data_IF_311740796264
#
_entry.id   IF_311740796264
#
_cell.length_a   1.000
_cell.length_b   1.000
_cell.length_c   1.000
_cell.angle_alpha   90.00
_cell.angle_beta   90.00
_cell.angle_gamma   90.00
#
_symmetry.space_group_name_H-M   'P 1'
#
loop_
_entity.id
_entity.type
_entity.pdbx_description
1 polymer ?
#
# COMPACT_ATOMS: atom_id res chain seq x y z
N UNK A 1 20.91 -3.36 -1.67
CA UNK A 1 19.70 -3.59 -2.04
C UNK A 1 19.09 -2.18 -1.24
N UNK A 2 17.98 -1.29 -1.60
CA UNK A 2 17.36 -0.47 -0.94
C UNK A 2 15.70 -0.56 -1.23
N UNK A 3 15.01 0.34 0.12
CA UNK A 3 13.69 0.10 -0.01
C UNK A 3 13.08 0.86 0.69
N UNK A 4 11.88 1.74 0.83
CA UNK A 4 11.11 2.67 1.31
C UNK A 4 10.71 2.52 2.58
N UNK A 5 10.16 1.26 2.56
CA UNK A 5 9.30 0.82 4.13
C UNK A 5 10.31 0.15 5.23
N UNK A 6 10.63 0.66 6.23
CA UNK A 6 10.88 -0.11 7.82
C UNK A 6 10.29 -1.84 7.34
N UNK A 7 9.21 -1.31 7.47
CA UNK A 7 8.34 -2.71 7.71
C UNK A 7 8.64 -3.75 6.50
N UNK A 8 9.52 -3.23 5.71
CA UNK A 8 10.22 -4.77 4.76
C UNK A 8 11.16 -5.81 5.17
N UNK A 9 11.88 -4.85 5.94
CA UNK A 9 13.17 -5.31 6.18
C UNK A 9 13.22 -6.91 6.68
N UNK A 10 12.36 -7.67 8.14
CA UNK A 10 12.38 -8.89 7.37
C UNK A 10 12.07 -9.53 6.44
N UNK A 11 10.90 -9.01 5.67
CA UNK A 11 10.59 -10.05 4.33
C UNK A 11 12.06 -9.86 3.53
N UNK A 12 12.51 -8.81 2.99
CA UNK A 12 14.12 -8.71 2.45
C UNK A 12 14.68 -9.73 2.73
N UNK A 13 15.46 -9.24 3.82
CA UNK A 13 16.40 -10.46 4.39
C UNK A 13 15.87 -11.59 4.70
N UNK A 14 14.93 -11.98 4.43
CA UNK A 14 14.66 -13.34 4.67
C UNK A 14 14.13 -14.34 3.40
N UNK A 15 14.08 -13.55 2.37
CA UNK A 15 14.34 -13.51 1.25
C UNK A 15 15.32 -13.72 0.57
N UNK A 16 16.73 -12.76 0.91
CA UNK A 16 17.68 -12.72 0.12
C UNK A 16 18.80 -13.64 1.08
N UNK A 17 18.32 -14.45 2.42
CA UNK A 17 18.86 -15.70 2.94
C UNK A 17 18.16 -16.67 2.37
N UNK A 18 17.16 -17.08 2.09
CA UNK A 18 16.46 -18.26 1.61
C UNK A 18 17.72 -18.20 0.54
N UNK A 19 16.98 -17.32 -0.66
CA UNK A 19 17.39 -17.50 -2.37
C UNK A 19 18.75 -17.57 -2.49
N UNK A 20 20.04 -17.15 -1.22
CA UNK A 20 21.18 -17.15 -1.33
C UNK A 20 21.51 -18.38 -0.65
N UNK A 21 20.92 -18.76 -0.21
CA UNK A 21 21.15 -20.46 0.31
C UNK A 21 21.01 -21.13 0.02
N UNK A 22 20.03 -21.47 -1.27
CA UNK A 22 18.99 -22.11 -2.41
C UNK A 22 19.89 -22.31 -3.36
N UNK A 23 20.74 -21.22 -3.78
CA UNK A 23 21.45 -21.30 -5.42
C UNK A 23 23.18 -21.14 -4.85
N UNK A 24 23.44 -20.81 -3.64
CA UNK A 24 25.00 -21.39 -3.11
C UNK A 24 25.27 -21.82 -2.33
N UNK A 25 24.05 -22.64 -1.56
CA UNK A 25 24.59 -23.13 -0.46
C UNK A 25 25.31 -22.61 0.83
N UNK A 26 25.29 -21.48 0.58
CA UNK A 26 26.04 -20.30 1.98
C UNK A 26 25.22 -19.16 2.21
N UNK A 27 24.98 -18.11 3.10
CA UNK A 27 24.74 -17.19 3.29
C UNK A 27 25.38 -16.21 2.25
N UNK A 28 24.56 -15.41 2.17
CA UNK A 28 24.78 -13.40 1.79
C UNK A 28 26.22 -12.90 2.54
N UNK A 29 27.32 -12.53 1.65
CA UNK A 29 28.52 -11.85 2.56
C UNK A 29 27.57 -10.59 2.98
N UNK A 30 27.60 -9.96 4.22
CA UNK A 30 27.08 -8.88 3.99
C UNK A 30 28.25 -7.45 4.01
N UNK A 31 29.32 -8.11 3.49
CA UNK A 31 30.01 -6.97 3.05
C UNK A 31 30.39 -6.27 1.84
N UNK A 32 29.80 -7.36 1.17
CA UNK A 32 29.32 -7.10 -0.35
C UNK A 32 27.99 -6.88 -0.43
N UNK A 33 27.47 -7.50 0.01
CA UNK A 33 25.47 -7.18 -0.04
C UNK A 33 25.01 -6.80 1.04
N UNK A 34 24.97 -5.61 1.12
CA UNK A 34 24.21 -4.71 1.88
C UNK A 34 22.43 -4.38 1.95
N UNK A 35 21.63 -4.61 2.43
CA UNK A 35 20.54 -4.28 2.84
C UNK A 35 20.20 -2.90 4.20
N UNK A 36 19.82 -1.76 3.00
CA UNK A 36 19.68 -0.77 3.74
C UNK A 36 18.16 0.06 3.06
N UNK A 37 17.51 0.39 4.18
CA UNK A 37 16.43 1.12 4.19
C UNK A 37 17.01 2.43 3.30
N UNK A 38 15.85 3.55 2.43
CA UNK A 38 16.18 4.68 1.93
C UNK A 38 16.73 5.53 2.41
N UNK A 39 16.46 5.63 3.22
CA UNK A 39 16.88 6.39 4.77
C UNK A 39 17.63 6.48 5.81
N UNK A 40 17.18 5.37 6.86
CA UNK A 40 17.75 4.91 8.08
C UNK A 40 16.54 4.70 9.04
N UNK A 41 17.90 5.18 9.88
CA UNK A 41 17.26 5.64 11.23
C UNK A 41 18.53 6.85 12.24
N UNK A 42 17.95 6.57 13.32
CA UNK A 42 18.93 6.89 14.18
C UNK A 42 19.78 6.02 14.62
N UNK A 43 19.82 4.54 14.66
CA UNK A 43 20.71 3.76 15.08
C UNK A 43 20.57 2.70 13.69
N UNK A 44 20.35 2.69 13.05
CA UNK A 44 20.62 2.18 11.13
C UNK A 44 20.73 2.67 10.88
N UNK A 45 21.62 2.87 9.41
CA UNK A 45 22.43 3.71 8.71
C UNK A 45 20.95 3.02 7.58
N UNK A 46 20.84 3.92 6.36
CA UNK A 46 20.28 4.07 5.27
C UNK A 46 21.12 4.53 4.30
N UNK A 47 20.56 3.94 2.98
CA UNK A 47 20.98 4.42 1.63
C UNK A 47 21.67 5.94 1.62
N UNK A 48 20.95 7.15 1.78
CA UNK A 48 20.62 8.25 2.14
C UNK A 48 22.06 8.60 3.00
N UNK A 49 22.32 8.17 4.07
CA UNK A 49 23.09 8.22 5.28
C UNK A 49 23.86 8.06 4.92
N UNK A 50 24.16 7.13 3.88
CA UNK A 50 25.66 6.80 3.28
C UNK A 50 26.13 7.21 2.51
N UNK A 51 25.29 7.55 1.16
CA UNK A 51 25.82 8.53 0.44
C UNK A 51 26.23 9.85 0.88
N UNK A 52 25.63 10.21 1.95
CA UNK A 52 25.85 11.65 2.51
C UNK A 52 27.49 11.30 3.44
N UNK A 53 27.37 10.22 3.98
CA UNK A 53 28.59 10.27 4.94
C UNK A 53 29.93 9.61 3.86
N UNK A 54 29.70 9.44 2.99
CA UNK A 54 30.77 9.49 1.28
C UNK A 54 30.90 10.39 0.96
N UNK A 55 30.37 11.54 1.46
CA UNK A 55 30.68 12.78 0.34
C UNK A 55 31.59 13.60 1.50
N UNK A 56 31.13 13.62 2.58
CA UNK A 56 31.64 14.01 3.94
C UNK A 56 30.80 15.08 4.20
N UNK A 57 29.41 14.97 3.59
CA UNK A 57 27.94 15.74 4.41
C UNK A 57 27.29 14.67 5.52
N UNK A 58 27.11 16.04 6.58
CA UNK A 58 26.33 15.26 7.87
C UNK A 58 24.87 15.01 7.17
N UNK A 59 24.66 13.43 7.24
CA UNK A 59 23.00 13.22 7.54
C UNK A 59 21.96 13.94 8.38
N UNK A 60 20.70 14.37 7.12
CA UNK A 60 20.11 15.12 8.12
C UNK A 60 18.70 14.32 8.73
N UNK A 61 18.63 14.41 9.91
CA UNK A 61 17.31 13.73 10.86
C UNK A 61 15.56 14.55 9.97
N UNK A 62 15.15 13.33 10.28
CA UNK A 62 13.26 13.37 10.18
C UNK A 62 12.95 15.12 10.72
N UNK A 63 13.65 15.52 11.77
CA UNK A 63 13.32 16.76 12.16
C UNK A 63 13.45 17.98 11.78
N UNK A 64 14.62 18.18 11.16
CA UNK A 64 14.90 18.80 10.13
C UNK A 64 14.29 18.72 8.98
N UNK A 65 14.10 17.53 8.39
CA UNK A 65 13.22 17.57 7.04
C UNK A 65 12.14 17.58 7.10
N UNK A 66 11.64 17.52 8.12
CA UNK A 66 9.92 17.78 8.63
C UNK A 66 9.89 19.48 8.66
N UNK A 67 10.97 20.10 9.03
CA UNK A 67 10.81 21.50 9.71
C UNK A 67 11.15 22.34 8.57
N UNK A 68 12.08 21.94 7.36
CA UNK A 68 12.06 22.48 6.06
C UNK A 68 11.10 22.16 4.95
N UNK A 69 10.65 21.18 4.64
CA UNK A 69 10.02 20.47 3.91
C UNK A 69 8.80 19.79 4.10
N UNK A 70 8.38 19.98 5.00
CA UNK A 70 6.95 19.43 5.23
C UNK A 70 7.34 17.84 5.46
N UNK A 71 5.69 17.16 6.55
CA UNK A 71 5.58 15.57 6.45
C UNK A 71 5.87 15.15 5.36
N UNK A 72 5.37 15.54 4.18
CA UNK A 72 5.02 14.34 2.51
C UNK A 72 6.29 14.57 1.67
N UNK A 73 6.75 15.75 1.87
CA UNK A 73 8.17 16.28 0.92
C UNK A 73 9.61 16.33 2.21
N UNK A 74 9.73 15.71 3.40
CA UNK A 74 10.46 15.33 4.05
C UNK A 74 11.93 14.47 3.16
N UNK A 75 11.70 13.59 2.34
CA UNK A 75 12.75 12.47 2.21
C UNK A 75 13.21 13.24 0.97
N UNK A 76 11.85 13.93 0.33
CA UNK A 76 12.21 14.24 -1.40
C UNK A 76 13.12 15.15 -1.30
N UNK A 77 12.96 16.52 -0.09
CA UNK A 77 13.90 17.88 -0.11
C UNK A 77 15.31 17.41 0.16
N UNK A 78 15.59 16.66 1.21
CA UNK A 78 17.02 16.10 2.11
C UNK A 78 17.54 15.54 0.78
N UNK A 79 17.14 14.42 0.28
CA UNK A 79 17.39 14.41 -1.06
C UNK A 79 17.84 15.12 -1.95
N UNK A 80 17.07 16.12 -2.59
CA UNK A 80 17.48 16.97 -2.96
C UNK A 80 18.56 18.11 -2.70
N UNK A 81 18.75 18.23 -1.21
CA UNK A 81 19.40 19.12 -0.55
C UNK A 81 21.21 18.20 -1.20
N UNK A 82 21.24 16.83 -1.05
CA UNK A 82 22.39 16.58 -1.13
C UNK A 82 22.59 16.23 -2.45
N UNK A 83 21.73 15.99 -3.39
CA UNK A 83 22.16 16.20 -4.80
C UNK A 83 22.64 17.05 -5.41
N UNK A 84 22.42 18.39 -5.13
CA UNK A 84 22.88 19.94 -5.21
C UNK A 84 24.39 19.89 -5.11
N UNK A 85 24.85 19.25 -3.65
CA UNK A 85 26.60 19.07 -3.43
C UNK A 85 26.82 18.20 -4.43
N UNK A 86 26.53 16.97 -5.30
CA UNK A 86 27.05 15.60 -5.52
C UNK A 86 27.47 16.51 -6.84
N UNK A 87 26.09 17.16 -7.14
CA UNK A 87 26.32 17.80 -8.94
C UNK A 87 27.52 18.89 -8.79
N UNK A 88 27.70 19.63 -7.25
CA UNK A 88 28.84 20.47 -7.45
C UNK A 88 30.21 20.21 -7.42
N UNK A 89 30.06 18.43 -6.69
CA UNK A 89 31.73 18.06 -6.31
C UNK A 89 32.42 17.02 -7.24
N UNK A 90 31.27 16.66 -7.89
CA UNK A 90 31.57 15.22 -8.76
C UNK A 90 32.05 14.18 -7.93
N UNK A 91 31.82 13.61 -6.92
CA UNK A 91 32.23 12.85 -5.64
C UNK A 91 32.74 11.23 -6.31
N UNK A 92 33.62 10.64 -5.99
CA UNK A 92 34.08 8.98 -6.48
C UNK A 92 32.72 8.20 -6.27
N UNK A 93 32.66 6.79 -6.92
CA UNK A 93 31.15 6.37 -6.91
C UNK A 93 31.15 5.50 -5.07
N UNK A 94 30.40 5.45 -5.19
CA UNK A 94 29.97 5.02 -3.61
C UNK A 94 30.01 2.98 -3.79
N UNK A 95 29.01 3.14 -4.95
CA UNK A 95 28.45 1.54 -4.55
C UNK A 95 28.79 1.13 -6.85
N UNK A 96 28.64 -0.70 -6.48
CA UNK A 96 29.35 -1.21 -7.43
C UNK A 96 27.80 -2.01 -8.21
N UNK A 97 26.99 -1.31 -7.63
CA UNK A 97 25.72 -2.01 -8.32
C UNK A 97 24.47 -1.88 -6.95
N UNK A 98 23.31 -1.19 -7.28
CA UNK A 98 22.07 -1.03 -6.55
C UNK A 98 20.59 -2.28 -6.82
N UNK A 99 20.26 -2.47 -6.31
CA UNK A 99 18.84 -2.68 -6.30
C UNK A 99 18.18 -1.94 -5.39
N UNK A 100 16.83 -1.58 -6.25
CA UNK A 100 15.49 -0.93 -5.98
C UNK A 100 14.60 -1.40 -5.66
N UNK A 101 14.19 -1.53 -4.55
CA UNK A 101 12.64 -2.33 -4.32
C UNK A 101 11.44 -1.35 -3.80
N UNK A 102 10.18 -1.79 -4.53
CA UNK A 102 9.30 -1.25 -4.15
C UNK A 102 9.49 1.05 -4.85
N UNK A 103 9.67 0.72 -6.09
CA UNK A 103 10.96 1.82 -6.24
C UNK A 103 9.60 3.01 -6.64
N UNK A 104 8.52 3.00 -6.84
CA UNK A 104 7.46 3.64 -6.96
C UNK A 104 6.81 4.40 -5.46
N UNK A 105 7.83 4.26 -4.33
CA UNK A 105 7.71 4.99 -3.19
C UNK A 105 8.61 6.18 -2.90
N UNK A 106 9.68 5.49 -3.88
CA UNK A 106 10.92 6.53 -3.87
C UNK A 106 11.19 7.90 -4.67
N UNK A 107 11.37 9.00 -4.38
CA UNK A 107 11.77 10.55 -5.26
C UNK A 107 12.75 10.40 -6.44
N UNK A 108 12.23 10.53 -7.52
CA UNK A 108 13.20 11.07 -8.38
C UNK A 108 14.72 11.23 -8.01
N UNK A 109 14.57 12.53 -6.92
CA UNK A 109 16.06 13.14 -6.53
C UNK A 109 16.78 11.78 -6.03
N UNK A 110 16.37 10.68 -5.36
CA UNK A 110 16.79 9.69 -4.78
C UNK A 110 17.40 8.52 -5.70
N UNK A 111 17.13 8.31 -7.35
CA UNK A 111 17.60 7.83 -8.18
C UNK A 111 18.22 8.82 -8.83
N UNK A 112 18.68 10.15 -9.15
CA UNK A 112 19.84 10.83 -9.40
C UNK A 112 20.64 11.08 -8.42
N UNK A 113 20.79 10.76 -7.34
CA UNK A 113 21.59 10.40 -6.47
C UNK A 113 22.51 9.10 -6.67
N UNK A 114 21.68 8.25 -6.14
CA UNK A 114 21.80 6.81 -6.99
C UNK A 114 22.71 6.57 -8.43
N UNK A 115 22.41 7.33 -9.50
CA UNK A 115 22.82 7.16 -11.10
C UNK A 115 24.14 7.43 -10.25
N UNK A 116 24.84 8.90 -10.13
CA UNK A 116 25.58 9.77 -9.93
C UNK A 116 26.97 9.20 -8.82
N UNK A 117 26.20 8.19 -7.57
CA UNK A 117 27.32 7.32 -6.91
C UNK A 117 27.21 5.68 -6.59
N UNK A 118 26.80 5.44 -8.64
CA UNK A 118 26.99 3.86 -9.06
C UNK A 118 28.05 4.04 -9.78
N UNK A 119 29.27 3.80 -9.86
CA UNK A 119 30.33 3.44 -10.43
C UNK A 119 29.97 2.76 -12.44
N UNK A 120 30.25 3.18 -13.16
CA UNK A 120 30.03 2.51 -14.46
C UNK A 120 31.22 1.53 -14.91
N UNK A 121 30.62 0.54 -15.54
CA UNK A 121 29.13 0.61 -16.34
C UNK A 121 28.16 0.28 -14.99
N UNK A 122 27.00 1.48 -15.34
CA UNK A 122 26.19 1.86 -14.73
C UNK A 122 25.30 0.34 -13.98
N UNK A 123 25.22 -0.53 -13.17
CA UNK A 123 24.73 -1.12 -12.37
C UNK A 123 23.18 -1.33 -11.84
N UNK A 124 21.86 -0.60 -12.22
CA UNK A 124 20.92 -0.31 -11.26
C UNK A 124 19.61 -0.81 -11.52
N UNK A 125 19.29 -1.89 -10.74
CA UNK A 125 17.95 -2.74 -11.18
C UNK A 125 17.36 -2.21 -10.22
N UNK A 126 15.36 -2.04 -10.54
CA UNK A 126 14.94 -1.00 -10.08
C UNK A 126 13.31 -1.99 -10.53
N UNK A 127 13.05 -2.79 -9.07
CA UNK A 127 11.31 -2.78 -9.25
C UNK A 127 10.36 -2.59 -8.58
N UNK A 128 9.04 -1.94 -9.08
CA UNK A 128 7.81 -1.62 -8.87
C UNK A 128 6.65 -2.32 -8.95
N UNK A 129 5.66 -1.91 -8.58
CA UNK A 129 4.42 -2.58 -8.56
C UNK A 129 3.29 -1.88 -9.31
N UNK A 130 3.11 -2.03 -10.57
CA UNK A 130 1.96 -1.34 -11.25
C UNK A 130 0.74 -1.68 -10.97
N UNK A 131 0.34 -3.05 -10.44
CA UNK A 131 -1.03 -3.04 -9.82
C UNK A 131 -1.07 -2.14 -8.70
N UNK A 132 -0.47 -1.39 -7.94
CA UNK A 132 -0.53 -0.62 -6.40
C UNK A 132 -1.44 0.34 -6.64
N UNK A 133 -1.02 0.85 -8.05
CA UNK A 133 -1.19 2.39 -8.24
C UNK A 133 -2.40 2.73 -9.13
N UNK A 134 -3.46 2.52 -8.61
CA UNK A 134 -5.30 2.40 -9.75
C UNK A 134 -5.21 3.66 -10.35
N UNK A 135 -4.96 4.52 -9.70
CA UNK A 135 -5.46 5.81 -10.18
C UNK A 135 -4.01 7.06 -10.49
N UNK A 136 -2.90 6.94 -9.49
CA UNK A 136 -1.54 8.19 -9.64
C UNK A 136 -1.26 7.88 -11.35
N UNK A 137 -0.33 8.90 -11.75
CA UNK A 137 0.15 8.60 -12.60
C UNK A 137 1.13 7.72 -12.70
N UNK A 138 1.30 6.47 -13.93
CA UNK A 138 2.64 5.68 -14.38
C UNK A 138 3.80 6.05 -13.57
N UNK A 139 4.48 5.17 -13.50
CA UNK A 139 5.93 5.01 -13.03
C UNK A 139 6.40 6.61 -13.47
N UNK A 140 7.40 7.37 -13.20
CA UNK A 140 8.21 8.65 -13.52
C UNK A 140 8.89 7.86 -14.50
N UNK A 141 9.12 8.49 -16.02
CA UNK A 141 9.96 7.94 -17.26
C UNK A 141 10.89 8.07 -16.79
N UNK A 142 12.05 7.11 -17.27
CA UNK A 142 13.45 7.43 -16.85
C UNK A 142 14.43 8.76 -16.99
N UNK A 143 13.85 9.31 -17.68
CA UNK A 143 14.12 11.21 -17.94
C UNK A 143 13.92 11.76 -16.63
N UNK A 144 12.74 11.48 -16.07
CA UNK A 144 12.24 12.30 -14.89
C UNK A 144 13.17 11.97 -13.74
N UNK A 145 12.82 9.91 -13.17
CA UNK A 145 14.15 9.20 -12.42
C UNK A 145 15.61 9.84 -12.24
N UNK A 146 15.85 9.63 -13.64
CA UNK A 146 17.63 9.57 -14.01
C UNK A 146 18.16 10.93 -14.04
N UNK A 147 16.93 12.18 -14.66
CA UNK A 147 18.04 13.10 -15.24
C UNK A 147 18.16 12.55 -17.20
N UNK A 148 18.70 13.56 -17.00
CA UNK A 148 19.25 13.88 -18.98
C UNK A 148 20.73 14.81 -18.84
N UNK A 149 21.01 13.98 -19.95
CA UNK A 149 22.78 15.04 -19.67
C UNK A 149 22.74 15.86 -20.62
N UNK A 150 24.32 16.37 -20.42
CA UNK A 150 23.94 18.15 -20.87
C UNK A 150 24.15 18.16 -22.08
N UNK A 151 23.49 17.04 -23.45
CA UNK A 151 23.01 17.34 -24.20
C UNK A 151 21.63 17.00 -24.41
N UNK A 152 21.40 16.91 -23.14
CA UNK A 152 19.48 16.04 -23.33
C UNK A 152 19.23 14.95 -23.56
N UNK A 153 20.34 13.86 -23.23
CA UNK A 153 20.25 12.92 -23.79
C UNK A 153 19.49 12.26 -22.82
N UNK A 154 19.05 11.10 -22.59
CA UNK A 154 18.87 10.31 -21.49
C UNK A 154 20.02 9.25 -20.88
N UNK A 155 19.64 9.44 -19.55
CA UNK A 155 20.87 8.84 -18.97
C UNK A 155 20.60 7.24 -19.07
N UNK A 156 19.26 7.18 -18.46
CA UNK A 156 19.27 5.74 -18.61
C UNK A 156 18.15 5.46 -19.72
N UNK A 157 18.45 4.51 -20.50
CA UNK A 157 17.49 3.63 -21.80
C UNK A 157 16.96 2.80 -21.45
N UNK A 158 15.45 2.34 -21.37
CA UNK A 158 14.76 1.23 -21.60
C UNK A 158 14.81 0.67 -23.03
N UNK A 159 15.11 1.05 -23.83
CA UNK A 159 15.04 1.12 -24.89
C UNK A 159 15.85 -0.28 -25.22
N UNK A 160 14.71 -1.19 -26.24
CA UNK A 160 15.29 -2.65 -26.31
C UNK A 160 16.05 -2.27 -27.34
N UNK A 161 17.69 -2.76 -27.58
CA UNK A 161 18.76 -3.39 -28.76
C UNK A 161 18.76 -4.69 -28.90
N UNK A 162 18.87 -4.40 -30.64
CA UNK A 162 18.74 -5.98 -31.04
C UNK A 162 20.14 -6.67 -30.57
N UNK A 163 19.51 -8.04 -30.39
CA UNK A 163 20.61 -8.85 -29.82
C UNK A 163 21.01 -8.65 -28.38
N UNK A 164 20.69 -7.22 -27.70
CA UNK A 164 21.37 -7.20 -26.45
C UNK A 164 20.27 -7.47 -25.58
N UNK A 165 20.85 -8.34 -24.46
CA UNK A 165 19.83 -8.33 -23.25
C UNK A 165 18.31 -7.74 -22.78
N UNK A 166 17.07 -7.82 -22.73
CA UNK A 166 16.31 -6.68 -22.30
C UNK A 166 16.04 -6.00 -20.84
N UNK A 167 15.86 -4.35 -21.46
CA UNK A 167 16.28 -3.78 -20.54
C UNK A 167 15.28 -3.55 -19.15
N UNK A 168 13.43 -3.63 -19.87
CA UNK A 168 12.31 -3.34 -19.10
C UNK A 168 11.68 -4.85 -19.49
N UNK A 169 11.39 -5.40 -18.44
CA UNK A 169 10.82 -6.69 -17.97
C UNK A 169 9.69 -6.46 -17.31
N UNK A 170 8.14 -6.69 -17.89
CA UNK A 170 6.73 -7.18 -17.40
C UNK A 170 6.96 -8.60 -17.35
N UNK A 171 6.63 -9.04 -15.29
CA UNK A 171 6.07 -10.04 -14.99
C UNK A 171 4.94 -10.74 -14.83
N UNK A 172 3.97 -10.95 -16.24
CA UNK A 172 2.86 -11.16 -16.40
C UNK A 172 2.29 -11.98 -15.30
N UNK A 173 2.70 -12.88 -14.64
CA UNK A 173 2.39 -13.88 -13.93
C UNK A 173 2.19 -13.89 -12.32
N UNK A 174 1.18 -13.26 -11.99
CA UNK A 174 0.98 -13.78 -10.29
C UNK A 174 0.88 -14.44 -9.93
N UNK A 175 2.37 -15.18 -8.87
CA UNK A 175 2.24 -16.11 -7.80
C UNK A 175 1.77 -15.98 -6.43
N UNK A 176 1.90 -15.04 -6.33
CA UNK A 176 1.23 -14.61 -4.93
C UNK A 176 -0.19 -14.60 -4.77
N UNK A 177 -0.98 -13.53 -5.32
CA UNK A 177 -2.27 -13.79 -5.17
C UNK A 177 -3.73 -15.33 -5.93
N UNK A 178 -4.11 -15.24 -5.15
CA UNK A 178 -5.40 -16.54 -6.04
C UNK A 178 -5.83 -15.47 -7.32
N UNK A 179 -6.23 -15.70 -8.32
CA UNK A 179 -6.72 -14.90 -9.63
C UNK A 179 -8.13 -14.33 -9.04
N UNK A 180 -8.52 -14.90 -8.08
CA UNK A 180 -10.05 -14.50 -7.44
C UNK A 180 -10.06 -13.16 -7.09
N UNK A 181 -8.75 -13.31 -5.85
CA UNK A 181 -8.64 -12.17 -4.42
C UNK A 181 -8.44 -11.30 -5.54
N UNK A 182 -7.54 -11.44 -6.63
CA UNK A 182 -6.97 -10.26 -7.09
C UNK A 182 -7.81 -9.61 -8.06
N UNK A 183 -8.46 -10.14 -9.05
CA UNK A 183 -9.81 -10.09 -9.37
C UNK A 183 -10.53 -9.04 -8.72
N UNK A 184 -11.18 -9.83 -7.53
CA UNK A 184 -12.35 -9.05 -6.68
C UNK A 184 -11.26 -7.37 -6.25
N UNK A 185 -9.88 -7.83 -5.88
CA UNK A 185 -9.59 -6.34 -5.72
C UNK A 185 -9.39 -5.27 -6.33
N UNK A 186 -9.28 -5.80 -7.88
CA UNK A 186 -9.43 -4.82 -9.06
C UNK A 186 -10.90 -4.21 -9.24
N UNK A 187 -12.04 -5.01 -9.37
CA UNK A 187 -13.42 -4.66 -9.32
C UNK A 187 -13.22 -3.58 -8.00
N UNK A 188 -13.26 -4.11 -6.73
CA UNK A 188 -13.39 -2.76 -6.12
C UNK A 188 -12.49 -1.67 -5.70
N UNK A 189 -11.32 -1.62 -6.03
CA UNK A 189 -9.83 -0.64 -6.59
C UNK A 189 -10.94 0.25 -7.58
N UNK A 190 -11.20 -0.59 -8.49
CA UNK A 190 -11.14 0.23 -9.53
C UNK A 190 -13.11 0.93 -9.71
N UNK A 191 -13.61 0.25 -9.08
CA UNK A 191 -14.80 0.44 -8.86
C UNK A 191 -15.96 0.05 -9.94
N UNK A 192 -15.91 -1.14 -10.57
CA UNK A 192 -16.46 -2.03 -11.71
C UNK A 192 -17.99 -2.13 -11.64
N UNK A 193 -18.37 -2.44 -10.51
CA UNK A 193 -19.32 -2.50 -10.05
C UNK A 193 -20.34 -1.95 -8.84
N UNK A 194 -19.64 -0.86 -8.50
CA UNK A 194 -20.16 0.09 -7.22
C UNK A 194 -21.48 0.83 -7.93
N UNK A 195 -22.45 1.19 -6.98
CA UNK A 195 -22.93 2.17 -7.63
C UNK A 195 -22.89 3.46 -8.62
N UNK A 196 -22.56 3.61 -9.62
CA UNK A 196 -22.92 4.83 -10.23
C UNK A 196 -21.45 4.57 -11.45
N UNK A 197 -20.77 5.38 -11.68
CA UNK A 197 -19.57 5.56 -12.47
C UNK A 197 -18.38 4.66 -12.10
N UNK A 198 -17.44 4.25 -13.18
CA UNK A 198 -16.03 3.61 -12.51
C UNK A 198 -15.19 4.79 -11.92
N UNK A 199 -15.19 4.75 -10.65
CA UNK A 199 -14.13 5.75 -9.49
C UNK A 199 -12.57 5.89 -10.31
N UNK A 200 -11.92 5.16 -10.55
CA UNK A 200 -10.57 5.21 -11.21
C UNK A 200 -10.58 4.31 -12.40
N UNK A 201 -9.10 4.69 -13.50
CA UNK A 201 -8.96 3.79 -14.12
C UNK A 201 -7.82 4.02 -14.41
N UNK A 202 -6.67 2.97 -15.35
CA UNK A 202 -5.60 3.31 -15.36
C UNK A 202 -5.30 3.86 -17.00
N UNK A 203 -4.55 5.20 -16.90
CA UNK A 203 -4.30 6.12 -18.63
C UNK A 203 -4.32 4.92 -19.47
N UNK A 204 -3.56 4.14 -19.35
CA UNK A 204 -3.27 3.47 -20.80
C UNK A 204 -4.34 1.89 -20.64
N UNK A 205 -5.33 1.43 -21.42
CA UNK A 205 -6.00 0.58 -21.61
C UNK A 205 -4.74 -0.78 -21.95
N UNK A 206 -4.13 -0.57 -22.48
CA UNK A 206 -3.50 -1.44 -22.89
C UNK A 206 -2.72 -2.56 -21.31
N UNK A 207 -2.86 -1.50 -20.38
CA UNK A 207 -2.14 -2.35 -19.08
C UNK A 207 -3.08 -3.63 -18.56
N UNK A 208 -3.98 -3.55 -19.06
CA UNK A 208 -4.56 -5.03 -18.50
C UNK A 208 -4.34 -6.40 -19.09
N UNK A 209 -3.67 -5.93 -20.36
CA UNK A 209 -2.96 -7.25 -21.55
C UNK A 209 -1.74 -7.48 -20.22
N UNK A 210 -0.88 -6.59 -19.95
CA UNK A 210 1.00 -6.67 -19.19
C UNK A 210 0.37 -6.89 -18.08
N UNK A 211 -0.56 -6.67 -17.20
CA UNK A 211 -1.27 -7.22 -16.00
C UNK A 211 -1.78 -8.70 -15.79
N UNK A 212 -1.84 -9.39 -16.56
CA UNK A 212 -2.44 -10.65 -17.09
C UNK A 212 -3.79 -10.92 -17.27
N UNK A 213 -4.83 -9.80 -17.98
CA UNK A 213 -6.35 -9.70 -17.98
C UNK A 213 -6.15 -9.99 -19.74
N UNK A 214 -7.27 -11.62 -19.83
CA UNK A 214 -7.83 -11.15 -21.64
C UNK A 214 -9.05 -10.40 -22.19
N UNK A 215 -9.29 -10.03 -23.04
CA UNK A 215 -10.50 -9.26 -23.16
C UNK A 215 -11.25 -10.63 -23.98
N UNK A 216 -12.48 -10.96 -23.42
CA UNK A 216 -13.27 -11.69 -23.63
C UNK A 216 -14.31 -11.18 -24.80
N UNK A 217 -14.88 -9.80 -24.32
CA UNK A 217 -15.75 -9.20 -25.66
C UNK A 217 -15.33 -8.24 -25.36
N UNK A 218 -15.88 -7.49 -26.30
CA UNK A 218 -15.06 -5.71 -26.67
C UNK A 218 -13.69 -5.79 -27.01
N UNK A 219 -13.63 -4.20 -26.81
CA UNK A 219 -11.95 -4.19 -26.79
C UNK A 219 -11.40 -3.13 -25.56
N UNK A 220 -10.12 -2.93 -26.01
CA UNK A 220 -9.45 -2.10 -25.22
C UNK A 220 -9.33 -1.08 -25.75
N UNK A 221 -10.24 -0.19 -25.50
CA UNK A 221 -9.97 1.46 -26.72
C UNK A 221 -10.87 2.37 -25.87
N UNK A 222 -10.77 3.55 -26.06
CA UNK A 222 -11.19 4.75 -25.00
C UNK A 222 -12.66 4.57 -25.50
N UNK A 223 -13.57 4.71 -24.69
CA UNK A 223 -14.89 4.77 -25.05
C UNK A 223 -15.58 3.31 -25.14
N UNK A 224 -14.80 2.47 -25.50
CA UNK A 224 -15.60 1.15 -26.20
C UNK A 224 -16.17 0.40 -24.65
N UNK A 225 -17.12 -0.28 -24.47
CA UNK A 225 -17.45 -1.53 -23.79
C UNK A 225 -16.27 -2.95 -23.64
N UNK A 226 -15.81 -3.28 -22.63
CA UNK A 226 -14.92 -4.15 -22.46
C UNK A 226 -15.20 -5.48 -21.48
N UNK A 227 -15.36 -6.63 -21.63
CA UNK A 227 -15.55 -7.54 -20.17
C UNK A 227 -13.80 -7.84 -20.42
N UNK A 228 -13.34 -7.94 -19.35
CA UNK A 228 -11.65 -8.80 -18.89
C UNK A 228 -11.99 -9.98 -18.09
N UNK A 229 -11.08 -11.00 -18.25
CA UNK A 229 -11.16 -12.22 -17.29
C UNK A 229 -9.50 -12.30 -16.98
N UNK A 230 -9.23 -12.92 -15.64
CA UNK A 230 -7.55 -13.03 -15.33
C UNK A 230 -7.64 -13.98 -16.48
N UNK A 231 -6.11 -13.92 -17.58
CA UNK A 231 -5.36 -14.73 -18.40
C UNK A 231 -5.16 -16.19 -17.11
N UNK A 232 -5.37 -17.11 -17.45
CA UNK A 232 -5.22 -18.69 -16.60
C UNK A 232 -3.38 -18.72 -16.89
N UNK A 233 -3.10 -18.94 -18.22
CA UNK A 233 -1.16 -18.14 -17.67
C UNK A 233 -0.69 -17.63 -16.75
N UNK A 234 -1.66 -16.58 -16.57
CA UNK A 234 -1.22 -14.95 -15.68
C UNK A 234 -1.44 -15.33 -14.26
N UNK A 235 -1.53 -17.05 -13.47
CA UNK A 235 -1.42 -17.53 -12.29
C UNK A 235 -1.06 -18.99 -12.70
N UNK A 236 -0.50 -19.60 -11.30
CA UNK A 236 -0.30 -20.66 -11.50
C UNK A 236 -1.23 -21.64 -11.69
N UNK A 237 -0.56 -22.90 -11.82
CA UNK A 237 -2.26 -23.64 -12.22
C UNK A 237 -2.93 -24.11 -11.00
N UNK A 238 -1.78 -24.09 -9.76
CA UNK A 238 -1.98 -25.17 -8.52
C UNK A 238 -3.19 -24.19 -7.86
N UNK A 239 -3.12 -22.84 -8.10
CA UNK A 239 -4.30 -22.28 -7.35
C UNK A 239 -5.59 -22.66 -8.03
N UNK A 240 -5.83 -23.47 -8.71
CA UNK A 240 -6.97 -23.63 -9.55
C UNK A 240 -7.67 -25.28 -9.60
N UNK A 241 -6.58 -26.25 -8.83
CA UNK A 241 -6.14 -26.98 -8.82
C UNK A 241 -6.48 -27.36 -7.02
N UNK A 242 -5.91 -27.07 -6.12
CA UNK A 242 -5.57 -26.76 -4.89
C UNK A 242 -6.73 -26.19 -4.34
N UNK A 243 -7.25 -24.55 -4.49
CA UNK A 243 -8.25 -23.95 -4.03
C UNK A 243 -9.49 -23.73 -4.63
N UNK A 244 -10.51 -23.14 -4.09
CA UNK A 244 -11.94 -22.38 -5.05
C UNK A 244 -11.95 -21.33 -4.79
N UNK A 245 -12.74 -20.98 -5.77
CA UNK A 245 -13.33 -19.33 -5.26
C UNK A 245 -14.04 -18.92 -4.29
N UNK A 246 -15.12 -19.91 -3.99
CA UNK A 246 -15.69 -19.49 -2.36
C UNK A 246 -14.61 -20.20 -0.72
N UNK A 247 -13.98 -20.63 -1.42
CA UNK A 247 -12.81 -20.40 -0.12
C UNK A 247 -11.39 -19.33 -0.17
N UNK A 248 -11.39 -19.03 -1.21
CA UNK A 248 -9.66 -18.57 -1.45
C UNK A 248 -10.51 -16.80 -1.22
N UNK A 249 -11.73 -16.08 -1.63
CA UNK A 249 -12.32 -15.06 -1.02
C UNK A 249 -13.48 -15.37 -0.21
N UNK A 250 -13.16 -15.03 1.21
CA UNK A 250 -14.55 -15.43 2.04
C UNK A 250 -15.03 -13.81 2.07
N UNK A 251 -16.05 -13.21 1.52
CA UNK A 251 -16.58 -12.30 2.37
C UNK A 251 -18.00 -12.10 3.23
N UNK A 252 -17.69 -11.54 4.89
CA UNK A 252 -19.10 -11.65 5.37
C UNK A 252 -19.15 -9.90 6.04
N UNK A 253 -20.63 -10.04 6.24
CA UNK A 253 -21.13 -8.48 6.76
C UNK A 253 -21.56 -8.64 8.06
N UNK A 254 -21.57 -8.35 9.36
CA UNK A 254 -22.47 -8.34 10.58
C UNK A 254 -23.16 -6.99 10.84
N UNK A 255 -23.75 -7.48 12.15
CA UNK A 255 -25.00 -6.32 12.43
C UNK A 255 -23.91 -4.98 13.32
N UNK A 256 -22.89 -5.65 13.78
CA UNK A 256 -21.87 -4.52 14.81
C UNK A 256 -20.38 -4.76 14.89
N UNK A 257 -19.82 -4.11 15.59
CA UNK A 257 -18.08 -4.14 15.61
C UNK A 257 -18.18 -5.64 16.25
N UNK A 258 -18.83 -6.05 17.44
CA UNK A 258 -18.49 -6.63 18.53
C UNK A 258 -18.53 -8.48 17.93
N UNK A 259 -19.74 -8.66 17.35
CA UNK A 259 -19.76 -10.12 16.36
C UNK A 259 -18.90 -10.12 15.04
N UNK A 260 -18.28 -9.17 14.71
CA UNK A 260 -17.02 -8.78 13.43
C UNK A 260 -15.90 -9.93 14.70
N UNK A 261 -15.67 -9.06 15.38
CA UNK A 261 -14.61 -9.12 16.30
C UNK A 261 -14.61 -10.84 16.57
N UNK A 262 -15.57 -11.21 17.46
CA UNK A 262 -15.90 -12.62 17.68
C UNK A 262 -15.73 -13.80 16.73
N UNK A 263 -16.55 -13.22 15.40
CA UNK A 263 -16.31 -14.14 14.54
C UNK A 263 -14.57 -14.87 13.68
N UNK A 264 -14.09 -13.28 13.87
CA UNK A 264 -12.63 -13.39 13.51
C UNK A 264 -11.79 -14.20 14.27
N UNK A 265 -11.80 -14.02 16.06
CA UNK A 265 -11.01 -14.24 16.54
C UNK A 265 -11.73 -16.37 16.85
N UNK A 266 -12.80 -16.17 16.42
CA UNK A 266 -13.03 -17.99 15.89
C UNK A 266 -12.44 -18.75 15.05
N UNK A 267 -12.59 -17.83 14.04
CA UNK A 267 -12.28 -18.15 12.69
C UNK A 267 -10.71 -18.32 12.58
N UNK A 268 -9.70 -17.51 13.28
CA UNK A 268 -8.68 -17.58 13.36
C UNK A 268 -8.52 -18.42 14.51
N UNK A 269 -9.19 -18.55 15.40
CA UNK A 269 -8.90 -20.02 16.56
C UNK A 269 -8.73 -21.54 15.56
N UNK A 270 -9.86 -21.29 14.33
CA UNK A 270 -10.01 -22.74 13.64
C UNK A 270 -9.06 -22.52 12.71
N UNK A 271 -8.41 -21.24 11.73
CA UNK A 271 -7.10 -21.64 11.20
C UNK A 271 -6.04 -22.34 12.08
N UNK A 272 -5.86 -22.09 12.97
CA UNK A 272 -4.46 -22.70 13.88
C UNK A 272 -4.69 -23.76 14.87
N UNK A 273 -6.34 -24.59 14.69
CA UNK A 273 -5.88 -25.63 15.76
C UNK A 273 -7.15 -27.02 14.19
N UNK A 274 -6.89 -26.32 13.60
CA UNK A 274 -7.76 -27.28 12.07
C UNK A 274 -7.11 -27.46 10.76
N UNK A 275 -7.15 -25.97 10.39
CA UNK A 275 -6.41 -25.79 9.04
C UNK A 275 -4.82 -25.95 8.86
N UNK A 276 -4.15 -25.98 9.93
CA UNK A 276 -2.44 -26.08 10.58
C UNK A 276 -2.33 -24.65 9.95
N UNK A 277 -2.55 -23.89 9.90
CA UNK A 277 -1.81 -22.79 10.07
C UNK A 277 -1.25 -22.44 11.14
N UNK A 278 0.29 -21.44 10.88
CA UNK A 278 0.75 -21.27 12.17
C UNK A 278 0.77 -19.23 12.45
N UNK A 279 0.82 -18.84 13.22
CA UNK A 279 0.17 -17.54 13.91
C UNK A 279 1.00 -16.55 13.15
N UNK A 280 2.19 -16.73 12.47
CA UNK A 280 2.97 -15.70 11.35
C UNK A 280 2.27 -16.22 10.05
N UNK A 281 1.81 -17.22 9.85
CA UNK A 281 1.12 -17.17 8.47
C UNK A 281 -0.58 -16.45 8.15
N UNK A 282 -0.91 -15.51 9.58
CA UNK A 282 -2.10 -14.85 9.40
C UNK A 282 -1.77 -13.51 9.71
N UNK A 283 -2.50 -12.64 9.09
CA UNK A 283 -2.52 -10.89 9.17
C UNK A 283 -3.60 -10.25 9.25
N UNK A 284 -3.92 -9.59 10.23
CA UNK A 284 -4.92 -9.08 10.62
C UNK A 284 -4.99 -7.22 9.88
N UNK A 285 -5.41 -6.70 8.74
CA UNK A 285 -5.38 -5.36 8.23
C UNK A 285 -6.27 -4.60 8.94
N UNK A 286 -6.16 -3.57 9.50
CA UNK A 286 -6.80 -2.43 9.18
C UNK A 286 -6.38 -1.36 8.57
N UNK A 287 -7.51 -1.00 7.63
CA UNK A 287 -7.69 -0.34 6.56
C UNK A 287 -7.76 1.37 7.17
N UNK A 288 -8.38 1.74 8.27
CA UNK A 288 -8.39 3.20 9.43
C UNK A 288 -6.80 3.08 10.05
N UNK A 289 -5.86 3.91 9.32
CA UNK A 289 -4.43 4.17 10.06
C UNK A 289 -4.79 5.15 11.27
N UNK A 290 -5.72 6.25 11.20
CA UNK A 290 -6.00 6.94 12.48
C UNK A 290 -6.48 5.83 13.42
N UNK A 291 -7.81 5.10 13.52
CA UNK A 291 -8.01 4.45 14.56
C UNK A 291 -7.25 3.19 14.93
N UNK A 292 -6.38 2.67 13.83
CA UNK A 292 -5.50 1.58 14.00
C UNK A 292 -4.88 1.81 15.76
N UNK A 293 -4.95 2.62 16.60
CA UNK A 293 -3.86 2.49 17.61
C UNK A 293 -4.90 2.25 19.06
N UNK A 294 -6.72 2.90 18.62
CA UNK A 294 -7.06 2.61 19.32
C UNK A 294 -8.25 1.25 19.18
N UNK A 295 -8.61 0.76 17.97
CA UNK A 295 -8.88 -0.34 17.46
C UNK A 295 -8.06 -1.44 17.52
N UNK A 296 -7.28 -1.73 17.39
CA UNK A 296 -6.15 -3.25 18.17
C UNK A 296 -6.10 -3.67 18.91
N UNK A 297 -6.05 -2.76 20.30
CA UNK A 297 -6.23 -3.28 21.84
C UNK A 297 -7.34 -3.73 21.87
N UNK A 298 -8.77 -2.99 21.34
CA UNK A 298 -9.95 -4.19 21.32
C UNK A 298 -9.96 -5.27 20.39
N UNK A 299 -9.73 -5.65 19.24
CA UNK A 299 -9.37 -6.68 18.44
C UNK A 299 -8.47 -7.47 19.11
N UNK A 300 -7.59 -6.95 19.89
CA UNK A 300 -6.34 -7.73 20.62
C UNK A 300 -6.94 -8.62 22.18
N UNK A 301 -8.03 -7.62 22.67
CA UNK A 301 -8.37 -8.51 23.70
C UNK A 301 -9.75 -9.74 23.34
N UNK A 302 -10.25 -9.35 22.21
CA UNK A 302 -11.58 -10.31 21.59
C UNK A 302 -10.22 -11.64 21.30
N UNK A 303 -9.32 -11.29 20.75
CA UNK A 303 -7.95 -12.42 20.26
C UNK A 303 -7.61 -13.51 21.57
N UNK A 304 -7.46 -12.48 22.69
CA UNK A 304 -6.70 -12.93 24.09
C UNK A 304 -7.65 -13.72 24.43
N UNK A 305 -9.38 -13.68 24.83
CA UNK A 305 -10.60 -14.27 25.00
C UNK A 305 -10.67 -15.83 24.39
N UNK A 306 -9.90 -15.56 23.21
CA UNK A 306 -10.32 -17.26 22.33
C UNK A 306 -8.52 -17.86 22.83
N UNK A 307 -8.07 -17.46 23.36
CA UNK A 307 -6.64 -17.81 23.65
C UNK A 307 -5.68 -17.56 22.13
N UNK A 308 -5.60 -16.64 21.41
CA UNK A 308 -5.08 -16.49 20.40
C UNK A 308 -4.03 -14.92 21.26
N UNK A 309 -2.86 -15.35 21.18
CA UNK A 309 -1.43 -14.22 21.22
C UNK A 309 -1.70 -13.50 19.92
N UNK A 310 -1.26 -12.21 19.96
CA UNK A 310 -1.52 -10.98 19.16
C UNK A 310 -0.57 -10.10 19.05
N UNK A 311 -0.48 -8.90 18.35
CA UNK A 311 0.53 -8.38 18.19
C UNK A 311 0.10 -7.31 17.13
N UNK A 312 0.20 -5.83 17.12
CA UNK A 312 0.22 -4.63 16.94
C UNK A 312 1.37 -4.10 15.94
N UNK A 313 1.82 -4.23 15.03
CA UNK A 313 3.01 -4.36 14.37
C UNK A 313 3.71 -2.82 14.28
N UNK A 314 5.02 -2.49 14.83
CA UNK A 314 5.46 -1.35 15.59
C UNK A 314 5.20 -0.51 16.35
N UNK A 315 4.11 -1.05 17.70
CA UNK A 315 3.77 -0.38 18.68
C UNK A 315 4.58 -1.61 19.93
N UNK A 316 5.32 -1.46 20.44
CA UNK A 316 5.68 -2.32 21.56
C UNK A 316 6.83 -3.39 20.74
N UNK A 317 6.72 -3.81 19.88
CA UNK A 317 7.67 -4.49 19.03
C UNK A 317 8.62 -3.39 18.13
N UNK A 318 9.83 -4.31 17.39
CA UNK A 318 10.31 -3.73 16.31
C UNK A 318 9.84 -3.66 15.16
N UNK A 319 9.70 -2.09 14.79
CA UNK A 319 9.04 -1.55 13.76
C UNK A 319 10.43 -2.02 12.36
N UNK A 320 10.79 -3.25 12.12
CA UNK A 320 11.56 -3.32 11.40
C UNK A 320 11.22 -5.33 11.32
N UNK A 321 10.31 -5.75 12.39
CA UNK A 321 9.51 -6.93 12.54
C UNK A 321 8.15 -6.90 12.29
N UNK A 322 7.38 -7.47 11.96
CA UNK A 322 6.16 -7.85 11.46
C UNK A 322 5.50 -8.93 11.83
N UNK A 323 6.18 -10.55 11.52
CA UNK A 323 5.56 -11.67 11.96
C UNK A 323 6.87 -12.06 13.17
N UNK A 324 5.83 -12.28 14.49
CA UNK A 324 6.39 -13.16 15.14
C UNK A 324 5.54 -14.81 15.44
N UNK A 325 6.90 -15.62 15.99
CA UNK A 325 6.37 -17.13 16.20
C UNK A 325 5.30 -16.76 17.56
N UNK A 326 4.45 -17.79 17.24
CA UNK A 326 2.77 -17.60 17.98
C UNK A 326 2.29 -16.66 18.39
N UNK A 327 2.32 -15.64 17.46
CA UNK A 327 1.64 -14.75 17.66
C UNK A 327 0.89 -13.99 16.23
N UNK A 328 -0.01 -13.32 16.29
CA UNK A 328 -0.57 -13.06 14.89
C UNK A 328 -0.79 -11.49 14.92
N UNK A 329 -0.31 -11.27 13.93
CA UNK A 329 0.31 -9.80 13.47
C UNK A 329 -1.11 -8.75 13.41
N UNK A 330 -1.27 -8.02 13.64
CA UNK A 330 -2.42 -6.83 13.50
C UNK A 330 -1.36 -5.41 12.74
N UNK A 331 -1.78 -5.19 11.67
CA UNK A 331 -1.05 -3.93 11.08
C UNK A 331 -1.95 -2.93 10.37
N UNK A 332 -1.90 -1.49 10.43
CA UNK A 332 -2.52 -0.71 9.47
C UNK A 332 -1.75 -0.61 8.15
N UNK A 333 -2.29 -0.60 7.36
CA UNK A 333 -2.30 -0.29 5.63
C UNK A 333 -1.03 -0.08 5.43
N UNK A 334 0.04 1.15 5.73
CA UNK A 334 0.86 1.36 5.72
C UNK A 334 2.13 0.53 6.08
N UNK A 335 2.05 -0.71 7.12
CA UNK A 335 2.98 -1.48 7.68
C UNK A 335 2.31 -2.50 6.73
N UNK A 336 1.49 -2.94 6.60
CA UNK A 336 0.73 -4.25 5.87
C UNK A 336 1.35 -3.98 4.17
N UNK A 337 1.53 -2.81 3.85
CA UNK A 337 2.28 -2.20 2.29
C UNK A 337 3.37 -3.30 2.28
N UNK A 338 3.98 -4.07 1.49
CA UNK A 338 4.76 -4.66 1.19
C UNK A 338 4.73 -6.56 2.21
N UNK A 339 4.24 -6.46 2.87
CA UNK A 339 4.35 -7.73 3.53
C UNK A 339 3.15 -8.43 3.54
N UNK A 340 2.91 -9.93 3.52
CA UNK A 340 2.01 -10.44 2.60
C UNK A 340 2.34 -11.92 3.85
N UNK A 341 0.52 -12.44 3.89
CA UNK A 341 0.54 -14.00 4.80
C UNK A 341 -0.58 -14.75 4.13
N UNK A 342 0.06 -16.01 4.34
CA UNK A 342 -1.34 -16.74 3.58
C UNK A 342 -2.45 -16.53 3.45
N UNK A 343 -3.18 -16.41 5.20
CA UNK A 343 -3.98 -16.01 5.44
C UNK A 343 -4.66 -14.18 5.73
N UNK A 344 -5.29 -13.71 5.39
CA UNK A 344 -5.52 -12.05 5.31
C UNK A 344 -6.75 -11.81 5.85
N UNK A 345 -6.98 -11.23 6.82
CA UNK A 345 -8.04 -10.12 7.53
C UNK A 345 -8.03 -9.06 7.32
N UNK A 346 -9.18 -8.66 6.44
CA UNK A 346 -9.35 -7.31 6.39
C UNK A 346 -10.55 -6.99 7.17
N UNK A 347 -10.21 -6.14 8.31
CA UNK A 347 -11.31 -5.97 9.28
C UNK A 347 -11.48 -4.17 9.11
N UNK A 348 -13.09 -4.21 9.56
CA UNK A 348 -13.48 -3.03 9.54
C UNK A 348 -13.23 -2.68 7.73
N UNK A 349 -13.72 -3.33 6.83
CA UNK A 349 -13.73 -2.98 5.64
C UNK A 349 -14.81 -1.87 4.92
N UNK A 350 -16.09 -1.71 5.68
CA UNK A 350 -16.67 -0.66 5.45
C UNK A 350 -16.13 0.82 5.44
N UNK A 351 -14.55 0.58 6.08
CA UNK A 351 -14.10 2.12 6.25
C UNK A 351 -13.57 2.34 4.89
N UNK A 352 -13.75 1.24 3.60
CA UNK A 352 -13.52 1.24 2.24
C UNK A 352 -14.45 2.23 1.42
N UNK A 353 -15.82 2.25 2.04
CA UNK A 353 -16.82 2.48 1.04
C UNK A 353 -17.34 3.64 1.71
N UNK A 354 -16.64 4.89 1.65
CA UNK A 354 -16.87 6.26 2.07
C UNK A 354 -16.79 7.59 1.11
N UNK A 355 -17.71 8.27 0.82
CA UNK A 355 -17.55 9.50 -0.58
C UNK A 355 -16.55 10.69 -0.03
N UNK A 356 -16.13 10.46 1.09
CA UNK A 356 -15.07 11.42 1.45
C UNK A 356 -13.58 10.54 0.84
N UNK A 357 -12.87 10.99 0.10
CA UNK A 357 -11.32 10.39 -0.46
C UNK A 357 -11.94 8.95 -0.96
N UNK A 358 -12.14 8.44 -1.89
CA UNK A 358 -13.41 7.47 -2.31
C UNK A 358 -12.10 6.54 -2.60
N UNK A 359 -11.68 7.17 -3.48
CA UNK A 359 -10.41 6.59 -4.50
C UNK A 359 -8.94 5.82 -3.55
N UNK A 360 -8.57 6.74 -2.78
CA UNK A 360 -7.98 6.50 -1.50
C UNK A 360 -8.04 5.04 -0.95
N UNK A 361 -9.35 5.52 -0.40
CA UNK A 361 -10.11 4.34 0.67
C UNK A 361 -10.14 3.38 -0.52
N UNK A 362 -10.82 2.99 -1.77
CA UNK A 362 -10.43 1.64 -2.31
C UNK A 362 -9.19 1.28 -2.52
N UNK A 363 -8.40 1.84 -2.50
CA UNK A 363 -6.73 1.48 -3.09
C UNK A 363 -6.21 1.05 -1.70
N UNK A 364 -6.53 1.63 -0.95
CA UNK A 364 -6.48 0.88 1.07
C UNK A 364 -7.07 -0.52 0.73
N UNK A 365 -8.19 -0.64 0.60
CA UNK A 365 -9.10 -2.08 0.31
C UNK A 365 -8.29 -3.08 -0.72
N UNK A 366 -7.88 -2.60 -2.10
CA UNK A 366 -7.35 -3.43 -2.63
C UNK A 366 -6.11 -3.54 -2.46
N UNK A 367 -4.94 -2.80 -1.66
CA UNK A 367 -3.89 -2.84 -1.39
C UNK A 367 -3.70 -4.20 0.31
N UNK A 368 -5.04 -3.93 0.69
CA UNK A 368 -5.12 -5.13 1.96
C UNK A 368 -5.68 -6.63 1.37
N UNK A 369 -6.25 -6.36 0.23
CA UNK A 369 -7.05 -7.85 -0.49
C UNK A 369 -5.54 -8.02 -1.00
N UNK A 370 -4.76 -7.90 -1.19
CA UNK A 370 -3.26 -8.07 -1.95
C UNK A 370 -2.62 -8.30 -1.40
N UNK A 371 -2.35 -8.00 0.35
CA UNK A 371 -1.59 -8.75 0.89
C UNK A 371 -1.41 -10.57 1.36
N UNK A 372 -3.04 -11.07 0.96
CA UNK A 372 -3.40 -12.69 0.66
C UNK A 372 -2.20 -13.47 -0.17
N UNK A 373 -2.11 -14.50 0.39
CA UNK A 373 -1.45 -15.50 -0.86
C UNK A 373 -2.31 -16.83 -1.06
N UNK A 374 -2.94 -17.41 -0.06
CA UNK A 374 -3.89 -18.25 -0.63
C UNK A 374 -5.55 -17.79 0.15
N UNK A 375 -5.26 -17.09 1.04
CA UNK A 375 -6.96 -16.99 1.51
C UNK A 375 -7.48 -15.49 2.06
N UNK A 376 -8.42 -14.95 1.64
CA UNK A 376 -8.49 -13.36 2.26
C UNK A 376 -10.11 -13.41 2.67
N UNK A 377 -10.30 -12.80 4.21
CA UNK A 377 -11.50 -12.54 5.08
C UNK A 377 -11.99 -11.31 4.99
N UNK A 378 -12.98 -10.63 4.04
CA UNK A 378 -13.32 -9.35 3.95
C UNK A 378 -14.54 -9.13 4.91
N UNK A 379 -14.44 -8.34 6.01
CA UNK A 379 -15.02 -8.13 7.40
C UNK A 379 -15.65 -6.89 7.48
N UNK A 380 -16.69 -6.91 7.93
CA UNK A 380 -16.79 -5.10 7.74
C UNK A 380 -18.57 -5.46 8.75
N UNK A 381 -19.37 -4.43 8.97
CA UNK A 381 -20.49 -3.89 9.32
C UNK A 381 -20.87 -2.41 9.21
N UNK A 382 -22.85 -2.36 8.63
CA UNK A 382 -23.15 -1.65 8.80
C UNK A 382 -23.79 -1.20 7.14
N UNK A 383 -24.46 -0.31 6.85
CA UNK A 383 -24.69 0.03 5.25
C UNK A 383 -23.61 0.19 4.48
N UNK A 384 -22.35 0.72 4.80
CA UNK A 384 -21.17 1.30 4.27
C UNK A 384 -20.85 -0.50 3.35
N UNK A 385 -20.79 -1.53 4.55
CA UNK A 385 -20.63 -2.95 4.50
C UNK A 385 -21.46 -3.51 3.35
N UNK A 386 -22.61 -3.47 3.27
CA UNK A 386 -23.82 -3.61 2.74
C UNK A 386 -22.97 -3.65 0.69
N UNK A 387 -23.08 -1.83 0.42
CA UNK A 387 -22.71 -1.75 -0.73
C UNK A 387 -21.26 -2.54 -1.04
N UNK A 388 -20.38 -2.95 -0.56
CA UNK A 388 -19.30 -3.22 -0.34
C UNK A 388 -19.48 -4.98 -1.03
N UNK A 389 -20.27 -5.27 0.06
CA UNK A 389 -20.71 -6.75 -0.27
C UNK A 389 -21.12 -6.99 -1.46
N UNK A 390 -22.45 -6.13 -1.64
CA UNK A 390 -22.96 -6.23 -3.26
C UNK A 390 -22.34 -6.23 -4.22
N UNK A 391 -20.90 -5.29 -4.61
CA UNK A 391 -19.98 -5.02 -5.15
C UNK A 391 -19.32 -6.94 -5.75
N UNK A 392 -18.99 -6.97 -4.19
CA UNK A 392 -18.08 -8.13 -4.20
C UNK A 392 -18.96 -9.52 -4.59
N UNK A 393 -20.16 -9.41 -4.16
CA UNK A 393 -21.68 -10.81 -4.87
C UNK A 393 -21.48 -10.82 -6.47
N UNK A 394 -21.38 -9.37 -6.69
CA UNK A 394 -21.74 -9.14 -8.70
C UNK A 394 -20.50 -9.68 -9.06
N UNK A 395 -19.47 -9.20 -8.64
CA UNK A 395 -17.50 -10.26 -9.25
C UNK A 395 -18.29 -11.58 -9.13
N UNK A 396 -18.70 -12.29 -7.75
CA UNK A 396 -18.65 -14.13 -7.96
C UNK A 396 -19.84 -14.20 -8.92
N UNK A 397 -20.97 -13.77 -9.12
CA UNK A 397 -21.59 -14.13 -9.89
C UNK A 397 -21.17 -13.73 -11.43
N UNK A 398 -20.55 -12.64 -11.95
CA UNK A 398 -19.81 -12.41 -13.59
C UNK A 398 -18.64 -13.49 -13.25
N UNK A 399 -18.48 -14.60 -12.21
CA UNK A 399 -17.31 -15.48 -12.54
C UNK A 399 -15.94 -14.48 -12.45
N UNK A 400 -16.22 -13.73 -11.99
CA UNK A 400 -14.82 -12.73 -11.42
C UNK A 400 -14.58 -11.84 -12.88
N UNK A 401 -15.19 -12.16 -13.99
CA UNK A 401 -15.14 -10.82 -14.62
C UNK A 401 -14.86 -9.65 -14.83
N UNK A 402 -14.51 -8.52 -15.23
CA UNK A 402 -14.66 -7.19 -14.84
C UNK A 402 -15.12 -6.86 -16.68
N UNK A 403 -16.42 -6.12 -16.21
CA UNK A 403 -17.77 -5.79 -17.54
C UNK A 403 -17.56 -4.75 -17.25
N UNK A 404 -16.83 -3.20 -17.84
CA UNK A 404 -17.04 -2.14 -17.85
C UNK A 404 -17.01 -0.96 -19.49
N UNK A 405 -17.29 -0.20 -19.15
CA UNK A 405 -16.89 0.92 -20.62
C UNK A 405 -15.52 1.64 -20.34
N UNK A 406 -14.43 1.17 -20.86
CA UNK A 406 -13.41 2.02 -20.71
C UNK A 406 -13.27 3.61 -20.89
N UNK A 407 -13.31 4.14 -19.79
CA UNK A 407 -13.28 6.13 -19.63
C UNK A 407 -12.91 6.88 -21.29
N UNK A 408 -13.55 7.78 -21.61
CA UNK A 408 -12.83 8.61 -22.59
C UNK A 408 -11.79 8.99 -22.12
N UNK A 409 -10.91 9.97 -23.17
CA UNK A 409 -9.67 11.16 -22.33
C UNK A 409 -10.38 11.65 -21.48
N UNK A 410 -11.80 12.40 -21.80
CA UNK A 410 -12.05 13.71 -20.77
C UNK A 410 -12.79 13.11 -19.53
N UNK A 411 -13.16 11.97 -19.87
CA UNK A 411 -13.88 11.26 -18.67
C UNK A 411 -12.27 10.85 -17.65
N UNK A 412 -11.33 10.16 -17.96
CA UNK A 412 -10.00 9.95 -16.83
C UNK A 412 -9.60 10.90 -16.62
N UNK A 413 -9.59 12.17 -17.52
CA UNK A 413 -9.26 13.90 -16.83
C UNK A 413 -10.50 13.92 -15.70
N UNK A 414 -11.23 14.22 -16.24
CA UNK A 414 -12.36 14.14 -14.71
C UNK A 414 -12.42 13.33 -13.72
N UNK A 415 -11.82 12.09 -13.86
CA UNK A 415 -11.71 10.98 -12.85
C UNK A 415 -10.33 11.76 -11.82
N UNK A 416 -9.42 11.92 -12.60
CA UNK A 416 -8.42 12.38 -11.49
C UNK A 416 -8.49 14.11 -11.19
N UNK A 417 -9.29 14.72 -12.01
CA UNK A 417 -8.93 16.06 -11.25
C UNK A 417 -10.08 15.99 -10.08
N UNK A 418 -10.97 15.18 -10.10
CA UNK A 418 -11.98 14.82 -9.08
C UNK A 418 -11.24 14.18 -7.85
N UNK A 419 -10.06 13.25 -8.34
CA UNK A 419 -9.20 13.04 -7.26
C UNK A 419 -8.27 13.88 -6.39
N UNK A 420 -7.63 14.45 -7.39
CA UNK A 420 -6.36 15.49 -7.34
C UNK A 420 -7.06 17.00 -6.05
N UNK A 421 -8.34 17.54 -6.91
CA UNK A 421 -8.62 18.41 -6.04
C UNK A 421 -9.52 18.39 -4.53
N UNK A 422 -10.25 16.92 -4.31
CA UNK A 422 -10.44 16.69 -3.36
C UNK A 422 -9.00 16.23 -2.36
N UNK A 423 -8.38 15.78 -2.69
CA UNK A 423 -7.69 15.70 -1.88
C UNK A 423 -6.63 16.79 -0.99
N UNK A 424 -6.42 18.07 -1.95
CA UNK A 424 -5.62 18.92 -1.61
C UNK A 424 -6.61 19.96 -0.90
N UNK A 425 -7.95 20.76 -0.92
CA UNK A 425 -8.92 21.02 -0.35
C UNK A 425 -9.42 19.97 0.76
N UNK A 426 -9.34 19.15 0.75
CA UNK A 426 -10.03 18.34 1.76
C UNK A 426 -8.46 18.36 2.85
N UNK A 427 -7.60 18.12 2.21
CA UNK A 427 -6.31 18.07 3.43
C UNK A 427 -6.45 19.66 3.91
N UNK A 428 -6.17 20.75 3.28
CA UNK A 428 -6.18 21.99 3.90
C UNK A 428 -7.43 22.42 4.69
N UNK A 429 -8.72 21.89 4.58
CA UNK A 429 -9.90 21.80 5.16
C UNK A 429 -9.61 21.16 6.75
N UNK A 430 -9.59 19.56 6.19
CA UNK A 430 -9.19 18.52 7.81
C UNK A 430 -8.53 19.44 8.76
N UNK A 431 -6.79 19.94 8.11
CA UNK A 431 -6.05 20.87 8.74
C UNK A 431 -6.38 21.69 9.69
N UNK A 432 -7.28 22.69 9.08
CA UNK A 432 -7.75 23.79 10.11
C UNK A 432 -9.15 23.25 10.86
N UNK A 433 -9.96 22.64 10.66
CA UNK A 433 -10.68 21.80 11.18
C UNK A 433 -10.44 21.06 12.39
N UNK A 434 -9.28 20.25 11.95
CA UNK A 434 -8.14 19.88 13.23
C UNK A 434 -7.65 20.31 13.98
N UNK A 435 -7.27 21.70 13.81
CA UNK A 435 -6.33 22.79 14.58
C UNK A 435 -7.55 23.56 15.31
N UNK A 436 -8.70 24.11 14.84
CA UNK A 436 -9.98 24.45 15.46
C UNK A 436 -10.16 23.83 16.34
N UNK A 437 -10.51 22.10 16.44
CA UNK A 437 -10.94 21.77 16.79
C UNK A 437 -9.98 21.19 18.25
N UNK A 438 -8.79 20.75 17.85
CA UNK A 438 -7.65 21.32 19.10
C UNK A 438 -8.04 22.08 19.88
N UNK A 439 -7.68 23.41 19.29
CA UNK A 439 -7.98 24.69 20.53
C UNK A 439 -8.95 24.93 20.50
N UNK A 440 -10.32 23.98 20.77
CA UNK A 440 -11.18 24.18 21.05
C UNK A 440 -11.19 23.02 22.45
N UNK A 441 -11.21 21.97 22.66
CA UNK A 441 -10.75 21.15 23.30
C UNK A 441 -9.82 21.67 24.28
N UNK A 442 -8.53 22.22 23.94
CA UNK A 442 -7.74 23.04 24.86
C UNK A 442 -8.44 23.63 25.51
N UNK A 443 -9.08 24.49 25.18
CA UNK A 443 -9.76 25.49 25.95
C UNK A 443 -10.81 25.27 27.06
N UNK A 444 -11.49 23.77 26.17
CA UNK A 444 -12.37 23.13 27.31
C UNK A 444 -11.91 22.49 28.53
N UNK A 445 -10.95 21.59 27.95
CA UNK A 445 -10.16 21.13 29.04
C UNK A 445 -9.10 21.83 30.15
N UNK A 446 -9.00 23.04 29.85
CA UNK A 446 -8.78 24.18 30.68
C UNK A 446 -9.39 25.37 31.15
N UNK A 447 -10.58 24.63 31.59
CA UNK A 447 -12.23 25.12 31.45
C UNK A 447 -12.13 26.85 31.39
N UNK A 448 -11.52 26.98 30.33
CA UNK A 448 -11.86 28.25 29.76
C UNK A 448 -12.75 28.85 28.72
N UNK A 449 -13.57 27.62 27.98
CA UNK A 449 -14.93 27.53 27.41
C UNK A 449 -15.73 26.78 27.75
N UNK A 450 -16.99 26.54 28.20
CA UNK A 450 -18.01 25.60 28.51
C UNK A 450 -18.57 25.46 26.89
N UNK A 451 -19.50 23.94 27.09
CA UNK A 451 -20.15 23.46 25.87
C UNK A 451 -21.35 24.30 25.79
N UNK A 452 -21.66 25.32 27.26
CA UNK A 452 -22.88 26.19 27.55
C UNK A 452 -22.75 27.54 26.34
N UNK A 453 -21.08 27.88 26.09
CA UNK A 453 -21.18 28.79 25.83
C UNK A 453 -20.66 28.65 23.98
N UNK A 454 -20.88 27.61 23.91
CA UNK A 454 -21.02 27.26 21.93
C UNK A 454 -23.00 27.81 21.62
N UNK A 455 -22.97 28.49 20.53
CA UNK A 455 -24.35 28.43 20.14
C UNK A 455 -25.32 27.60 20.29
N UNK A 456 -26.49 27.34 20.42
CA UNK A 456 -27.22 26.19 20.60
C UNK A 456 -27.53 25.80 19.20
N UNK A 457 -27.04 26.61 18.34
CA UNK A 457 -27.28 25.82 16.87
C UNK A 457 -26.24 24.81 16.59
N UNK A 458 -25.23 25.35 16.81
CA UNK A 458 -23.90 24.15 16.70
C UNK A 458 -23.83 23.50 17.81
N UNK A 459 -24.28 23.61 19.12
CA UNK A 459 -24.05 22.51 20.06
C UNK A 459 -24.99 21.43 20.01
N UNK A 460 -26.62 21.61 18.97
CA UNK A 460 -27.22 20.46 18.58
C UNK A 460 -26.70 20.18 17.61
N UNK A 461 -25.93 20.49 16.29
CA UNK A 461 -25.60 20.35 15.11
C UNK A 461 -24.24 19.29 15.32
N UNK A 462 -23.73 19.69 16.53
CA UNK A 462 -22.36 18.79 16.79
C UNK A 462 -22.78 17.45 17.34
N UNK A 463 -23.73 17.46 18.64
CA UNK A 463 -24.58 16.27 19.03
C UNK A 463 -25.09 15.46 17.97
N UNK A 464 -26.01 16.03 17.18
CA UNK A 464 -26.18 15.12 16.22
C UNK A 464 -25.35 14.51 15.07
N UNK A 465 -24.50 15.28 14.98
CA UNK A 465 -23.51 15.04 13.86
C UNK A 465 -22.33 13.74 14.51
N UNK A 466 -22.13 13.70 15.76
CA UNK A 466 -21.15 13.09 16.71
C UNK A 466 -22.05 11.64 16.44
N UNK A 467 -22.90 11.67 16.72
CA UNK A 467 -23.82 11.08 16.94
C UNK A 467 -24.36 10.09 15.85
N UNK A 468 -24.57 10.68 14.66
CA UNK A 468 -24.73 10.22 13.01
C UNK A 468 -23.04 9.06 12.74
N UNK A 469 -22.07 9.85 12.96
CA UNK A 469 -20.32 9.41 12.34
C UNK A 469 -20.04 8.66 13.61
N UNK A 470 -20.54 8.87 14.89
CA UNK A 470 -19.86 7.64 15.75
C UNK A 470 -21.02 6.96 16.40
N UNK A 471 -21.26 5.66 16.29
CA UNK A 471 -21.64 5.12 17.09
C UNK A 471 -21.37 5.09 18.97
N UNK A 472 -22.45 5.38 19.32
CA UNK A 472 -22.40 5.68 20.77
C UNK A 472 -22.01 4.13 21.02
N UNK A 473 -20.62 4.00 21.98
CA UNK A 473 -20.67 3.13 23.11
C UNK A 473 -21.23 3.09 23.59
N UNK A 474 -22.79 2.65 23.86
CA UNK A 474 -23.62 1.80 24.78
C UNK A 474 -23.57 0.82 25.23
N UNK A 475 -22.72 0.54 26.39
CA UNK A 475 -22.92 -0.90 27.10
C UNK A 475 -22.18 -2.36 26.32
#
# INVERSE_FOLDING_TARGET
MTFHSRALYQQIQDLVERFTFEYSNDRYDEQFLQIMHSWGSSSKAGMYSEMARAIGVTPRDWNYARAAYGMDNAFQGVCQELLAVVRAGSPEPVFDAVLIDEAQDLPPEFFQLVYLLTRDPKRIVWGYDELQKLSESAMPGTDELFGTGPSGESLVSLAQQDKQPRRDIVLPVCYRNTPWALATAHALGIGVYRDGDLLQHFDAPELWGEIGYNTVHGSLALGSAVTLERAESSSPAYFRELLTPDDAVIMKRFHDQAAQDIWVAQQIKKNLAEDELEHDDILIVLPDVYRAKSRAPRLMQTLLQHGIPSHLVGVGTSVDEVFKRESVALAHIYRAKGNEAPMVYVVDAQYANSDHQAVTRRNTLFTAITRSRAWVRVVGWGDRMDAISREIDTVREKNFRLGFTIPSREKLDQLRHLHRDRSDDDRAAVQKATDGLQAFLEAYETDQIDLYDLPPAMRTRLVMKLKEDVPRDDD
#
